data_IF_171841417319
#
_entry.id   IF_171841417319
#
_cell.length_a   1.000
_cell.length_b   1.000
_cell.length_c   1.000
_cell.angle_alpha   90.00
_cell.angle_beta   90.00
_cell.angle_gamma   90.00
#
_symmetry.space_group_name_H-M   'P 1'
#
loop_
_entity.id
_entity.type
_entity.pdbx_description
1 polymer ?
#
# COMPACT_ATOMS: atom_id res chain seq x y z
N UNK A 1 2.13 52.08 -42.63
CA UNK A 1 1.70 52.40 -41.29
C UNK A 1 2.16 51.36 -41.07
N UNK A 2 3.43 51.30 -40.06
CA UNK A 2 4.38 50.16 -39.60
C UNK A 2 3.80 49.54 -37.67
N UNK A 3 3.73 48.39 -38.28
CA UNK A 3 3.19 47.83 -36.81
C UNK A 3 4.39 47.15 -36.31
N UNK A 4 4.93 47.60 -34.90
CA UNK A 4 5.87 47.21 -34.47
C UNK A 4 5.70 45.86 -33.89
N UNK A 5 6.64 44.95 -33.95
CA UNK A 5 6.63 43.40 -33.71
C UNK A 5 7.41 43.36 -31.96
N UNK A 6 6.15 42.94 -30.97
CA UNK A 6 6.83 42.93 -29.57
C UNK A 6 7.31 41.46 -29.80
N UNK A 7 8.11 41.50 -29.61
CA UNK A 7 9.31 40.12 -29.40
C UNK A 7 9.32 39.77 -27.31
N UNK A 8 8.26 39.14 -27.01
CA UNK A 8 7.89 38.44 -26.09
C UNK A 8 8.99 37.34 -25.81
N UNK A 9 10.12 37.36 -25.11
CA UNK A 9 11.23 36.47 -24.42
C UNK A 9 10.93 35.85 -23.27
N UNK A 10 9.51 35.98 -22.88
CA UNK A 10 9.48 35.04 -21.53
C UNK A 10 8.88 33.43 -21.49
N UNK A 11 9.22 33.25 -22.08
CA UNK A 11 9.08 31.33 -22.51
C UNK A 11 10.61 30.92 -22.72
N UNK A 12 11.73 31.19 -21.82
CA UNK A 12 12.85 30.45 -21.27
C UNK A 12 12.81 29.40 -20.49
N UNK A 13 11.97 28.29 -20.42
CA UNK A 13 11.51 27.31 -19.18
C UNK A 13 13.55 26.68 -19.41
N UNK A 14 13.68 27.20 -17.94
CA UNK A 14 15.19 26.78 -17.73
C UNK A 14 14.61 25.39 -17.47
N UNK A 15 15.16 24.54 -17.91
CA UNK A 15 15.81 23.08 -17.61
C UNK A 15 16.44 22.66 -16.03
N UNK A 16 15.48 22.27 -15.72
CA UNK A 16 16.26 21.58 -14.04
C UNK A 16 17.59 21.14 -14.17
N UNK A 17 18.65 22.18 -13.93
CA UNK A 17 19.91 21.39 -14.07
C UNK A 17 20.09 20.48 -12.49
N UNK A 18 20.29 19.33 -12.64
CA UNK A 18 20.53 18.43 -11.52
C UNK A 18 19.02 17.21 -11.00
N UNK A 19 19.27 16.89 -12.66
CA UNK A 19 19.13 14.97 -12.34
C UNK A 19 19.82 14.32 -11.24
N UNK A 20 19.62 14.29 -10.54
CA UNK A 20 20.36 13.39 -9.63
C UNK A 20 20.98 12.03 -10.17
N UNK A 21 21.81 11.31 -10.13
CA UNK A 21 22.12 9.81 -11.06
C UNK A 21 21.14 9.16 -9.98
N UNK A 22 20.79 8.37 -10.68
CA UNK A 22 20.05 7.06 -9.81
C UNK A 22 20.78 5.50 -9.74
N UNK A 23 21.48 6.26 -8.99
CA UNK A 23 22.49 5.66 -8.29
C UNK A 23 21.76 4.44 -7.35
N UNK A 24 21.81 3.18 -7.51
CA UNK A 24 21.57 1.95 -7.36
C UNK A 24 22.71 1.29 -7.05
N UNK A 25 23.63 1.89 -8.26
CA UNK A 25 25.41 1.30 -8.03
C UNK A 25 26.26 1.86 -6.97
N UNK A 26 26.10 2.41 -6.65
CA UNK A 26 27.17 3.26 -6.00
C UNK A 26 26.16 3.09 -3.58
N UNK A 27 25.47 1.83 -3.79
CA UNK A 27 25.15 1.62 -2.70
C UNK A 27 26.08 0.54 -2.09
N UNK A 28 26.63 1.38 -0.57
CA UNK A 28 27.45 0.41 0.29
C UNK A 28 27.05 -0.72 0.93
N UNK A 29 27.67 -2.12 0.88
CA UNK A 29 26.99 -3.28 1.28
C UNK A 29 26.64 -2.55 2.52
N UNK A 30 25.50 -3.47 3.35
CA UNK A 30 24.46 -2.93 4.10
C UNK A 30 25.46 -3.50 5.54
N UNK A 31 25.75 -2.73 6.88
CA UNK A 31 26.21 -3.18 7.88
C UNK A 31 25.95 -4.33 8.26
N UNK A 32 26.40 -4.76 8.89
CA UNK A 32 25.95 -6.19 10.11
C UNK A 32 24.75 -5.65 10.92
N UNK A 33 24.51 -4.43 11.64
CA UNK A 33 23.56 -4.20 11.71
C UNK A 33 22.58 -3.92 11.60
N UNK A 34 22.33 -3.33 10.07
CA UNK A 34 21.80 -2.94 8.84
C UNK A 34 21.10 -4.47 8.56
N UNK A 35 21.99 -5.23 7.81
CA UNK A 35 21.31 -6.85 8.11
C UNK A 35 20.21 -7.51 9.19
N UNK A 36 20.77 -7.40 10.59
CA UNK A 36 20.05 -8.06 11.50
C UNK A 36 18.76 -7.32 12.17
N UNK A 37 18.85 -5.57 11.41
CA UNK A 37 17.69 -5.34 11.46
C UNK A 37 16.38 -5.74 10.33
N UNK A 38 17.26 -6.02 9.34
CA UNK A 38 16.42 -6.46 7.93
C UNK A 38 15.64 -7.90 8.49
N UNK A 39 16.48 -8.65 8.98
CA UNK A 39 16.28 -9.58 9.37
C UNK A 39 15.25 -9.78 10.21
N UNK A 40 15.15 -8.78 11.38
CA UNK A 40 14.18 -8.81 12.14
C UNK A 40 13.23 -8.06 11.95
N UNK A 41 12.78 -6.95 11.09
CA UNK A 41 11.95 -7.01 10.15
C UNK A 41 10.75 -7.99 9.24
N UNK A 42 11.65 -8.76 8.76
CA UNK A 42 11.21 -10.08 8.03
C UNK A 42 10.47 -10.50 8.88
N UNK A 43 11.10 -11.01 9.88
CA UNK A 43 10.71 -12.16 11.06
C UNK A 43 9.27 -11.82 11.57
N UNK A 44 9.18 -10.04 11.93
CA UNK A 44 8.02 -9.64 12.64
C UNK A 44 6.53 -9.90 11.43
N UNK A 45 6.99 -9.05 10.35
CA UNK A 45 6.66 -9.27 9.02
C UNK A 45 5.77 -10.72 8.75
N UNK A 46 6.52 -11.75 9.24
CA UNK A 46 6.31 -13.11 8.65
C UNK A 46 5.01 -13.57 9.94
N UNK A 47 5.19 -13.33 11.27
CA UNK A 47 4.54 -13.56 12.18
C UNK A 47 3.60 -13.17 11.67
N UNK A 48 3.39 -11.39 11.57
CA UNK A 48 1.92 -10.77 11.71
C UNK A 48 1.60 -11.09 10.40
N UNK A 49 1.83 -11.97 9.56
CA UNK A 49 0.90 -12.62 8.12
C UNK A 49 0.37 -13.44 8.96
N UNK A 50 1.48 -14.91 9.11
CA UNK A 50 0.90 -15.64 9.88
C UNK A 50 -0.23 -15.40 10.46
N UNK A 51 0.18 -15.04 11.65
CA UNK A 51 -1.22 -15.02 12.69
C UNK A 51 -2.28 -14.40 12.13
N UNK A 52 -2.47 -13.46 11.12
CA UNK A 52 -3.72 -12.67 10.06
C UNK A 52 -3.78 -14.13 9.57
N UNK A 53 -3.43 -14.88 8.63
CA UNK A 53 -4.26 -15.75 8.01
C UNK A 53 -4.04 -17.15 8.61
N UNK A 54 -4.37 -17.35 9.74
CA UNK A 54 -4.59 -17.97 10.84
C UNK A 54 -6.08 -17.94 11.54
N UNK A 55 -6.40 -16.83 10.94
CA UNK A 55 -7.93 -16.48 11.58
C UNK A 55 -8.77 -17.53 10.54
N UNK A 56 -9.83 -17.56 11.01
CA UNK A 56 -11.15 -18.60 10.19
C UNK A 56 -11.76 -18.23 9.06
N UNK A 57 -11.75 -16.53 8.65
CA UNK A 57 -11.74 -15.72 7.50
C UNK A 57 -10.35 -16.71 6.37
N UNK A 58 -9.43 -16.45 7.02
CA UNK A 58 -8.87 -17.22 5.34
C UNK A 58 -7.97 -18.47 5.70
N UNK A 59 -8.34 -19.75 6.87
CA UNK A 59 -7.97 -20.80 6.76
C UNK A 59 -9.41 -21.60 6.60
N UNK A 60 -9.27 -23.03 5.48
CA UNK A 60 -10.02 -23.92 5.55
C UNK A 60 -10.23 -24.69 6.58
N UNK A 61 -11.54 -25.24 7.35
CA UNK A 61 -11.84 -26.24 7.58
C UNK A 61 -11.87 -27.14 7.45
N UNK A 62 -12.06 -28.80 8.00
CA UNK A 62 -12.40 -29.94 7.80
C UNK A 62 -13.11 -30.35 6.59
N UNK A 63 -13.92 -29.51 6.56
CA UNK A 63 -15.09 -29.55 5.72
C UNK A 63 -15.89 -28.29 5.02
N UNK A 64 -15.10 -27.17 5.63
CA UNK A 64 -15.56 -26.00 4.86
C UNK A 64 -14.05 -25.25 3.92
N UNK A 65 -14.25 -24.80 3.04
CA UNK A 65 -13.26 -23.88 2.08
C UNK A 65 -12.84 -22.46 2.91
N UNK A 66 -12.24 -22.07 3.06
CA UNK A 66 -11.97 -20.63 3.40
C UNK A 66 -12.87 -20.24 2.61
N UNK A 67 -13.27 -18.88 3.84
CA UNK A 67 -13.93 -17.91 2.69
C UNK A 67 -13.67 -16.64 2.15
N UNK A 68 -12.42 -16.15 2.27
CA UNK A 68 -11.24 -15.91 1.48
C UNK A 68 -10.15 -16.35 0.92
N UNK A 69 -10.14 -16.93 -0.07
CA UNK A 69 -9.01 -17.21 -0.35
C UNK A 69 -7.58 -16.95 -0.25
N UNK A 70 -6.72 -17.33 0.17
CA UNK A 70 -5.41 -16.80 -0.10
C UNK A 70 -4.24 -17.24 -0.77
N UNK A 71 -3.39 -16.43 -1.24
CA UNK A 71 -2.00 -16.71 -2.08
C UNK A 71 -0.99 -16.01 -1.11
N UNK A 72 -0.57 -16.49 -0.69
CA UNK A 72 0.96 -15.70 -0.25
C UNK A 72 2.29 -16.70 -1.32
N UNK A 73 3.05 -15.81 -1.04
CA UNK A 73 4.48 -15.42 -1.67
C UNK A 73 5.10 -14.58 -0.84
N UNK A 74 6.33 -15.48 -0.19
CA UNK A 74 7.29 -15.24 1.09
C UNK A 74 8.22 -14.11 0.02
N UNK A 75 8.57 -12.99 0.63
CA UNK A 75 9.52 -12.13 -0.06
C UNK A 75 10.71 -11.82 0.49
N UNK A 76 11.89 -10.47 0.35
CA UNK A 76 12.76 -10.21 1.27
C UNK A 76 12.99 -9.11 1.83
N UNK A 77 11.70 -8.21 1.20
CA UNK A 77 11.93 -7.03 1.47
C UNK A 77 10.79 -6.63 2.75
N UNK A 78 10.82 -5.96 3.37
CA UNK A 78 10.00 -5.13 4.97
C UNK A 78 8.60 -4.36 3.98
N UNK A 79 8.51 -4.92 2.96
CA UNK A 79 7.12 -4.55 2.26
C UNK A 79 6.08 -5.53 1.70
N UNK A 80 4.99 -5.38 2.40
CA UNK A 80 4.20 -6.46 2.02
C UNK A 80 2.56 -5.67 1.16
N UNK A 81 2.90 -6.63 -0.63
CA UNK A 81 2.04 -6.36 -1.27
C UNK A 81 0.30 -7.33 -0.87
N UNK A 82 -0.59 -6.34 -0.77
CA UNK A 82 -1.77 -7.05 -0.11
C UNK A 82 -2.86 -6.44 -1.96
N UNK A 83 -2.79 -7.52 -3.04
CA UNK A 83 -3.37 -7.45 -3.68
C UNK A 83 -5.24 -8.29 -3.84
N UNK A 84 -5.60 -8.49 -5.29
CA UNK A 84 -6.44 -8.80 -5.48
C UNK A 84 -7.53 -8.29 -6.10
N UNK A 85 -9.08 -8.86 -6.12
CA UNK A 85 -10.17 -8.34 -7.00
C UNK A 85 -10.62 -7.20 -6.15
N UNK A 86 -11.88 -6.65 -6.41
CA UNK A 86 -12.65 -6.00 -5.73
C UNK A 86 -13.49 -7.32 -5.24
N UNK A 87 -14.04 -6.42 -4.16
CA UNK A 87 -14.69 -7.12 -2.74
C UNK A 87 -13.95 -9.02 -2.30
N UNK A 88 -12.46 -9.08 -2.82
CA UNK A 88 -12.27 -10.52 -2.26
C UNK A 88 -11.57 -10.36 -0.54
N UNK A 89 -12.21 -9.44 -0.02
CA UNK A 89 -11.56 -9.15 1.33
C UNK A 89 -10.16 -8.44 2.12
N UNK A 90 -9.91 -7.90 1.09
CA UNK A 90 -8.79 -6.83 1.19
C UNK A 90 -8.92 -6.19 2.65
N UNK A 91 -10.48 -5.40 2.95
CA UNK A 91 -10.55 -4.85 3.87
C UNK A 91 -10.35 -5.34 5.13
N UNK A 92 -10.38 -6.52 5.05
CA UNK A 92 -11.16 -7.39 5.93
C UNK A 92 -9.58 -8.25 6.37
N UNK A 93 -8.45 -8.26 5.39
CA UNK A 93 -7.22 -8.48 5.47
C UNK A 93 -6.45 -7.49 6.96
N UNK A 94 -7.08 -6.36 6.45
CA UNK A 94 -6.24 -5.19 7.08
C UNK A 94 -6.82 -4.92 8.23
N UNK A 95 -8.34 -4.89 8.52
CA UNK A 95 -9.14 -4.76 9.72
C UNK A 95 -8.23 -6.62 10.90
N UNK A 96 -8.11 -7.36 9.94
CA UNK A 96 -7.69 -8.61 11.25
C UNK A 96 -5.90 -8.28 12.08
N UNK A 97 -5.23 -7.75 10.36
CA UNK A 97 -3.47 -7.76 10.50
C UNK A 97 -3.61 -6.48 11.67
N UNK A 98 -4.56 -5.38 11.77
CA UNK A 98 -4.63 -4.49 12.85
C UNK A 98 -4.62 -5.28 14.22
N UNK A 99 -5.67 -5.51 14.33
CA UNK A 99 -5.89 -6.23 15.44
C UNK A 99 -5.26 -7.20 15.86
N UNK A 100 -4.48 -8.63 15.29
CA UNK A 100 -3.24 -8.79 15.54
C UNK A 100 -1.78 -7.49 15.98
N UNK A 101 -1.78 -7.17 15.10
CA UNK A 101 -0.71 -6.42 15.60
C UNK A 101 -0.79 -5.37 17.06
N UNK A 102 -2.21 -5.22 17.20
CA UNK A 102 -2.47 -4.13 18.36
C UNK A 102 -2.38 -5.01 19.79
N UNK A 103 -3.22 -6.36 19.35
CA UNK A 103 -3.07 -7.12 20.54
C UNK A 103 -2.30 -8.23 20.75
N UNK A 104 -1.50 -8.78 19.90
CA UNK A 104 -0.42 -9.45 20.31
C UNK A 104 0.89 -9.10 20.33
N UNK A 105 0.99 -7.96 19.41
CA UNK A 105 2.58 -7.16 18.95
C UNK A 105 2.37 -6.07 20.39
N UNK A 106 1.17 -5.17 20.24
CA UNK A 106 1.38 -3.75 20.91
C UNK A 106 1.89 -2.98 19.59
N UNK A 107 1.53 -3.26 17.99
CA UNK A 107 2.60 -2.17 17.47
C UNK A 107 1.66 -0.86 17.18
N UNK A 108 2.06 0.43 16.98
CA UNK A 108 1.53 1.69 16.40
C UNK A 108 0.75 1.00 15.16
N UNK A 109 -0.07 1.77 14.34
CA UNK A 109 -0.41 1.99 13.15
C UNK A 109 -0.41 3.09 12.54
N UNK A 110 0.15 3.57 11.76
CA UNK A 110 -0.08 4.59 10.77
C UNK A 110 -1.11 4.36 9.31
N UNK A 111 -2.31 4.41 9.21
CA UNK A 111 -3.22 4.15 8.35
C UNK A 111 -3.31 5.00 7.46
N UNK A 112 -3.43 4.90 6.25
CA UNK A 112 -4.08 5.73 5.32
C UNK A 112 -4.98 5.25 4.06
N UNK A 113 -5.96 5.29 4.63
CA UNK A 113 -7.18 4.63 3.57
C UNK A 113 -8.29 5.62 3.18
N UNK A 114 -9.20 5.54 2.50
CA UNK A 114 -10.59 6.47 2.12
C UNK A 114 -11.23 6.50 3.40
N UNK A 115 -11.56 5.51 4.41
CA UNK A 115 -12.12 5.75 5.59
C UNK A 115 -11.62 6.61 6.63
N UNK A 116 -9.95 7.07 6.31
CA UNK A 116 -9.32 8.02 7.43
C UNK A 116 -9.37 9.32 6.44
N UNK A 117 -9.38 9.98 4.86
CA UNK A 117 -10.12 10.40 4.48
C UNK A 117 -10.62 11.05 4.41
N UNK A 118 -12.25 10.45 5.01
CA UNK A 118 -13.26 10.84 4.49
C UNK A 118 -14.34 11.34 6.12
N UNK A 119 -13.19 10.25 6.84
CA UNK A 119 -13.66 10.60 8.68
C UNK A 119 -12.91 11.15 9.70
N UNK A 120 -13.98 12.30 9.96
CA UNK A 120 -13.51 13.31 10.93
C UNK A 120 -11.89 13.56 11.49
N UNK A 121 -11.22 12.92 11.47
CA UNK A 121 -9.52 13.14 11.84
C UNK A 121 -9.01 13.84 11.26
N UNK A 122 -9.23 14.55 9.87
CA UNK A 122 -8.44 15.48 9.28
C UNK A 122 -9.23 16.69 8.98
N UNK A 123 -10.33 16.32 9.72
CA UNK A 123 -11.58 17.37 9.72
C UNK A 123 -11.34 18.41 10.37
N UNK A 124 -10.15 18.14 11.40
CA UNK A 124 -9.31 19.39 12.20
C UNK A 124 -8.74 20.46 11.76
N UNK A 125 -8.41 20.16 10.89
CA UNK A 125 -7.74 21.24 9.61
C UNK A 125 -8.95 22.35 8.85
N UNK A 126 -10.38 21.92 9.09
CA UNK A 126 -11.28 22.76 9.33
C UNK A 126 -11.01 24.41 9.58
N UNK A 127 -10.75 25.63 8.57
CA UNK A 127 -10.43 26.54 8.43
C UNK A 127 -10.46 27.02 6.90
N UNK A 128 -9.63 26.45 6.30
CA UNK A 128 -9.58 27.15 4.85
C UNK A 128 -9.32 25.54 3.52
N UNK A 129 -11.08 26.19 3.40
CA UNK A 129 -11.48 26.01 1.99
C UNK A 129 -11.33 24.45 1.66
N UNK A 130 -11.46 23.52 1.83
CA UNK A 130 -11.43 22.17 1.26
C UNK A 130 -12.17 22.21 -0.20
N UNK A 131 -12.71 23.04 -0.47
CA UNK A 131 -13.92 22.80 -2.08
C UNK A 131 -12.57 23.28 -3.15
N UNK A 132 -11.50 23.62 -2.93
CA UNK A 132 -10.61 23.87 -4.06
C UNK A 132 -9.11 23.18 -4.39
N UNK A 133 -9.20 22.31 -3.47
CA UNK A 133 -8.38 21.31 -3.75
C UNK A 133 -8.73 20.00 -4.81
N UNK A 134 -7.80 19.33 -5.80
CA UNK A 134 -8.20 17.86 -5.88
C UNK A 134 -7.67 17.16 -5.26
N UNK A 135 -9.34 16.02 -5.20
CA UNK A 135 -8.69 14.75 -4.22
C UNK A 135 -7.61 14.19 -4.17
N UNK A 136 -6.95 14.31 -5.48
CA UNK A 136 -5.34 13.74 -5.77
C UNK A 136 -3.99 14.38 -4.41
N UNK A 137 -4.47 15.58 -4.53
CA UNK A 137 -3.66 16.75 -3.86
C UNK A 137 -3.40 16.11 -2.19
N UNK A 138 -4.81 15.99 -2.04
CA UNK A 138 -4.79 15.61 -0.37
C UNK A 138 -4.37 13.95 -0.24
N UNK A 139 -5.00 13.26 -1.16
CA UNK A 139 -4.10 12.25 -1.27
C UNK A 139 -2.51 12.03 -0.94
N UNK A 140 -1.57 13.06 -1.49
CA UNK A 140 -0.30 13.32 -1.62
C UNK A 140 0.61 13.66 -0.32
N UNK A 141 -0.61 14.63 0.13
CA UNK A 141 -0.39 15.39 1.69
C UNK A 141 -0.28 14.00 2.51
N UNK A 142 -1.30 13.35 2.36
CA UNK A 142 -1.67 12.35 3.80
C UNK A 142 -0.53 11.56 3.48
N UNK A 143 -0.30 11.01 2.19
CA UNK A 143 0.98 10.16 2.32
C UNK A 143 1.98 10.22 2.59
N UNK A 144 2.83 11.81 2.35
CA UNK A 144 3.89 12.53 2.85
C UNK A 144 3.91 12.78 4.54
N UNK A 145 2.53 12.56 4.98
CA UNK A 145 2.25 12.87 6.37
C UNK A 145 2.83 11.58 7.48
N UNK A 146 2.18 10.49 6.52
CA UNK A 146 2.14 9.31 6.83
C UNK A 146 3.71 8.71 6.74
N UNK A 147 4.17 8.74 5.85
CA UNK A 147 6.35 8.43 5.76
C UNK A 147 6.55 9.51 6.89
N UNK A 148 6.78 10.74 6.54
CA UNK A 148 7.22 11.30 7.53
C UNK A 148 7.14 11.38 8.69
N UNK A 149 5.84 10.77 9.85
CA UNK A 149 5.47 10.04 10.61
C UNK A 149 6.62 8.94 11.06
N UNK A 150 6.21 7.83 10.22
CA UNK A 150 6.98 6.88 10.26
C UNK A 150 8.08 6.63 10.60
N UNK A 151 9.32 8.06 9.75
CA UNK A 151 10.48 7.99 9.40
C UNK A 151 10.85 8.57 11.18
N UNK A 152 9.84 8.89 12.05
CA UNK A 152 10.03 9.58 13.38
C UNK A 152 10.09 8.56 14.50
N UNK A 153 9.58 7.46 14.50
CA UNK A 153 9.25 6.30 15.10
C UNK A 153 10.34 5.35 15.21
N UNK A 154 10.83 5.66 16.36
CA UNK A 154 11.86 4.54 17.24
C UNK A 154 11.15 3.14 17.17
N UNK A 155 10.24 3.07 17.49
CA UNK A 155 9.71 1.53 17.40
C UNK A 155 9.11 0.90 16.48
N UNK A 156 8.93 0.08 16.53
CA UNK A 156 8.02 -0.51 15.53
C UNK A 156 6.97 -0.43 15.49
N UNK A 157 6.66 -0.10 14.21
CA UNK A 157 5.30 0.18 13.78
C UNK A 157 4.63 -0.55 12.25
N UNK A 158 3.06 -0.47 12.15
CA UNK A 158 2.47 -0.63 10.79
C UNK A 158 2.49 0.67 10.05
N UNK A 159 3.03 0.76 9.13
CA UNK A 159 2.45 1.61 7.76
C UNK A 159 1.79 1.09 6.70
N UNK A 160 -0.12 1.21 6.78
CA UNK A 160 -0.48 0.88 5.58
C UNK A 160 -1.39 1.69 4.99
N UNK A 161 -0.80 1.64 3.34
CA UNK A 161 -1.41 2.47 2.48
C UNK A 161 -2.69 1.01 1.58
N UNK A 162 -3.59 2.00 1.46
CA UNK A 162 -5.08 1.38 1.39
C UNK A 162 -5.35 2.69 -0.05
N UNK A 163 -4.53 2.26 -1.26
CA UNK A 163 -5.38 2.75 -2.05
C UNK A 163 -4.97 4.32 -1.86
N UNK A 164 -3.46 4.59 -1.79
CA UNK A 164 -3.12 5.69 -1.65
C UNK A 164 -3.26 6.29 -2.82
N UNK A 165 -3.16 5.75 -3.64
CA UNK A 165 -3.15 6.53 -5.49
C UNK A 165 -4.60 6.47 -5.81
N UNK A 166 -5.70 6.61 -5.04
CA UNK A 166 -6.76 6.26 -5.50
C UNK A 166 -7.07 8.36 -6.21
N UNK A 167 -7.49 8.51 -7.24
CA UNK A 167 -7.77 9.76 -8.17
C UNK A 167 -6.43 10.36 -8.70
N UNK A 168 -5.59 9.45 -8.61
CA UNK A 168 -3.93 9.91 -9.19
C UNK A 168 -4.04 9.34 -10.48
N UNK A 169 -2.79 10.11 -11.38
CA UNK A 169 -2.65 9.49 -12.49
C UNK A 169 -1.35 8.30 -12.36
N UNK A 170 -1.68 7.38 -13.00
CA UNK A 170 -0.35 6.88 -13.57
C UNK A 170 1.17 6.68 -12.91
N UNK A 171 1.58 8.68 -13.33
CA UNK A 171 2.30 8.97 -13.49
C UNK A 171 3.16 9.42 -11.77
N UNK A 172 1.90 9.93 -11.07
CA UNK A 172 2.08 10.37 -9.52
C UNK A 172 1.83 9.18 -8.97
N UNK A 173 1.29 7.87 -9.12
CA UNK A 173 1.37 6.91 -8.55
C UNK A 173 2.78 6.09 -8.51
N UNK A 174 3.67 6.18 -10.07
CA UNK A 174 4.55 5.60 -10.18
C UNK A 174 5.71 6.75 -9.28
N UNK A 175 5.52 7.61 -9.10
CA UNK A 175 6.24 9.11 -8.06
C UNK A 175 5.89 8.44 -5.95
N UNK A 176 4.84 7.89 -6.13
CA UNK A 176 4.73 7.40 -4.42
C UNK A 176 5.19 6.18 -4.59
N UNK A 177 5.16 5.11 -5.59
CA UNK A 177 5.86 3.93 -5.27
C UNK A 177 7.88 4.27 -5.17
N UNK A 178 7.88 5.57 -5.80
CA UNK A 178 9.73 5.61 -5.82
C UNK A 178 10.03 5.99 -4.35
N UNK A 179 9.00 6.94 -3.98
CA UNK A 179 9.34 7.70 -2.69
C UNK A 179 8.72 6.76 -1.64
N UNK A 180 8.00 5.58 -1.49
CA UNK A 180 7.79 4.15 -0.88
C UNK A 180 9.22 3.31 -0.69
N UNK A 181 9.87 3.44 -2.21
CA UNK A 181 11.09 2.42 -2.46
C UNK A 181 12.15 3.27 -1.98
N UNK A 182 12.15 4.09 -1.89
CA UNK A 182 13.09 4.93 -1.13
C UNK A 182 13.37 4.96 0.39
N UNK A 183 11.82 5.15 0.89
CA UNK A 183 11.76 5.33 1.88
C UNK A 183 12.31 3.94 2.61
N UNK A 184 11.91 2.85 2.07
CA UNK A 184 12.45 1.18 2.61
C UNK A 184 14.01 1.00 2.16
N UNK A 185 14.72 1.47 1.23
CA UNK A 185 15.99 1.54 0.99
C UNK A 185 16.88 2.48 1.99
N UNK A 186 16.12 3.68 2.08
CA UNK A 186 16.57 4.27 3.32
C UNK A 186 16.06 3.83 5.08
N UNK A 187 15.40 3.09 5.21
CA UNK A 187 15.06 2.96 6.43
C UNK A 187 15.76 1.41 6.86
N UNK A 188 16.71 1.23 7.08
CA UNK A 188 17.36 1.15 7.88
C UNK A 188 17.72 1.82 9.21
N UNK A 189 17.11 2.97 9.51
CA UNK A 189 16.83 3.67 10.49
C UNK A 189 14.95 3.41 10.90
N UNK A 190 14.30 2.97 10.18
CA UNK A 190 12.90 3.20 10.62
C UNK A 190 12.66 1.92 10.43
N UNK A 191 11.89 2.01 12.27
CA UNK A 191 11.36 0.22 12.49
C UNK A 191 9.99 -0.26 11.29
N UNK A 192 9.42 0.47 10.71
CA UNK A 192 8.34 0.73 9.80
C UNK A 192 8.27 -0.76 9.23
N UNK A 193 7.24 -1.61 9.42
CA UNK A 193 6.42 -2.86 8.63
C UNK A 193 5.47 -2.14 7.57
N UNK A 194 6.09 -2.09 6.35
CA UNK A 194 4.73 -1.45 5.28
C UNK A 194 4.04 -2.64 4.56
N UNK A 195 2.80 -2.28 4.46
CA UNK A 195 1.80 -3.22 3.59
C UNK A 195 1.02 -1.69 2.91
N UNK A 196 0.52 -2.51 1.82
CA UNK A 196 -0.10 -1.58 0.59
C UNK A 196 -0.74 -2.50 0.23
N UNK A 197 -2.23 -1.63 -0.25
CA UNK A 197 -3.29 -2.68 -0.81
C UNK A 197 -3.31 -1.31 -1.82
N UNK A 198 -3.17 -1.90 -3.00
CA UNK A 198 -3.30 -0.75 -4.26
C UNK A 198 -3.92 -1.66 -5.91
N UNK A 199 -4.39 -0.67 -7.01
CA UNK A 199 -4.48 -2.00 -8.11
C UNK A 199 -3.78 -1.08 -9.00
N UNK A 200 -2.79 -0.01 -8.93
CA UNK A 200 -2.10 0.78 -9.83
C UNK A 200 -0.71 -0.13 -9.80
N UNK A 201 -0.68 -0.77 -10.99
CA UNK A 201 0.57 -1.72 -11.57
C UNK A 201 1.42 -0.35 -11.43
N UNK A 202 1.12 0.77 -11.78
CA UNK A 202 2.55 2.09 -12.04
C UNK A 202 3.28 2.37 -10.76
N UNK A 203 2.59 1.92 -9.86
CA UNK A 203 2.65 1.99 -8.30
C UNK A 203 3.60 0.71 -8.02
N UNK A 204 3.31 -0.35 -8.46
CA UNK A 204 3.92 -1.61 -8.02
C UNK A 204 5.02 -1.76 -8.79
N UNK A 205 4.90 -1.47 -10.10
CA UNK A 205 6.62 -1.35 -11.27
C UNK A 205 7.70 -0.69 -10.21
N UNK A 206 7.61 0.03 -9.64
CA UNK A 206 7.91 0.66 -8.87
C UNK A 206 8.99 0.11 -7.43
N UNK A 207 8.07 -0.61 -7.57
CA UNK A 207 8.14 -1.74 -5.66
C UNK A 207 9.17 -3.20 -6.26
N UNK A 208 8.27 -3.51 -7.15
CA UNK A 208 8.52 -4.98 -7.51
C UNK A 208 9.91 -5.84 -7.37
N UNK A 209 11.11 -4.48 -7.50
CA UNK A 209 12.54 -5.02 -7.68
C UNK A 209 13.36 -5.02 -5.94
N UNK A 210 12.46 -4.71 -5.35
CA UNK A 210 12.64 -4.79 -3.68
C UNK A 210 12.24 -6.54 -3.74
N UNK A 211 11.87 -7.03 -4.11
CA UNK A 211 10.95 -8.55 -3.71
C UNK A 211 10.32 -8.67 -2.54
N UNK A 212 9.18 -7.67 -2.63
CA UNK A 212 8.20 -7.68 -1.55
C UNK A 212 7.46 -8.96 -1.41
N UNK A 213 6.72 -9.39 0.08
CA UNK A 213 5.64 -9.83 0.02
C UNK A 213 4.67 -9.97 -0.74
N UNK A 214 4.07 -10.78 -1.17
CA UNK A 214 2.43 -10.60 -2.34
C UNK A 214 1.69 -11.13 -1.93
N UNK A 215 0.61 -11.25 -1.35
CA UNK A 215 -0.45 -11.58 -0.80
C UNK A 215 -1.65 -11.15 -2.00
N UNK A 216 -2.33 -12.24 -2.65
CA UNK A 216 -3.19 -12.16 -3.29
C UNK A 216 -4.84 -12.86 -2.23
N UNK A 217 -5.46 -12.08 -2.52
CA UNK A 217 -6.57 -12.37 -1.62
C UNK A 217 -8.05 -12.30 -2.58
N UNK A 218 -8.64 -14.06 -3.08
CA UNK A 218 -9.11 -14.17 -4.16
C UNK A 218 -9.11 -15.38 -5.23
N UNK A 219 -10.39 -15.32 -5.92
CA UNK A 219 -10.38 -16.98 -6.63
C UNK A 219 -8.90 -16.76 -8.02
N UNK A 220 -8.49 -17.33 -8.74
CA UNK A 220 -7.61 -17.72 -9.89
C UNK A 220 -6.43 -17.03 -9.39
N UNK A 221 -5.45 -16.84 -8.09
CA UNK A 221 -4.27 -15.98 -7.97
C UNK A 221 -3.42 -15.89 -8.96
N UNK A 222 -3.04 -14.49 -9.86
CA UNK A 222 -1.09 -14.97 -10.28
C UNK A 222 -0.40 -15.53 -9.65
N UNK A 223 0.48 -16.72 -10.09
CA UNK A 223 1.63 -17.36 -9.02
C UNK A 223 3.34 -16.24 -8.72
N UNK A 224 2.52 -15.25 -10.01
CA UNK A 224 4.02 -13.95 -9.24
C UNK A 224 3.44 -12.30 -9.14
N UNK A 225 3.64 -11.76 -9.00
CA UNK A 225 3.79 -10.62 -8.85
C UNK A 225 3.87 -9.75 -10.16
N UNK A 226 4.98 -10.75 -10.86
CA UNK A 226 5.06 -10.62 -12.54
C UNK A 226 4.02 -10.88 -13.44
N UNK A 227 3.36 -11.70 -12.98
CA UNK A 227 2.42 -12.39 -13.74
C UNK A 227 0.86 -11.83 -13.41
N UNK A 228 0.52 -10.99 -12.51
CA UNK A 228 -0.34 -9.80 -12.12
C UNK A 228 0.16 -8.79 -12.77
N UNK A 229 1.47 -8.00 -12.56
CA UNK A 229 1.70 -6.97 -13.49
C UNK A 229 1.31 -6.90 -15.26
N UNK A 230 1.63 -8.53 -15.59
CA UNK A 230 1.75 -8.66 -17.02
C UNK A 230 0.14 -9.22 -17.49
N UNK A 231 -0.92 -9.15 -16.57
CA UNK A 231 -2.36 -9.41 -16.94
C UNK A 231 -2.85 -8.72 -17.81
N UNK A 232 -3.82 -9.13 -18.90
CA UNK A 232 -4.84 -7.92 -19.28
C UNK A 232 -5.85 -7.89 -18.68
N UNK A 233 -6.26 -6.58 -18.66
CA UNK A 233 -7.34 -6.20 -18.47
C UNK A 233 -8.99 -6.99 -18.31
N UNK A 234 -9.49 -7.36 -17.90
CA UNK A 234 -10.42 -7.81 -18.78
C UNK A 234 -12.06 -7.46 -18.13
N UNK A 235 -12.67 -6.70 -18.86
CA UNK A 235 -13.86 -5.98 -17.84
C UNK A 235 -14.84 -7.07 -17.38
N UNK A 236 -15.13 -7.04 -16.04
CA UNK A 236 -15.64 -7.72 -15.23
C UNK A 236 -17.54 -7.08 -14.90
N UNK A 237 -18.42 -8.45 -14.82
CA UNK A 237 -19.39 -8.18 -14.65
C UNK A 237 -19.76 -7.44 -13.56
N UNK A 238 -20.58 -6.17 -13.52
CA UNK A 238 -20.49 -5.67 -11.99
C UNK A 238 -22.15 -6.53 -11.42
N UNK A 239 -22.41 -7.02 -11.94
CA UNK A 239 -23.53 -8.03 -11.05
C UNK A 239 -23.17 -8.98 -10.40
N UNK A 240 -22.36 -9.56 -11.28
CA UNK A 240 -21.59 -10.93 -10.62
C UNK A 240 -20.49 -10.48 -9.30
N UNK A 241 -19.87 -9.11 -9.84
CA UNK A 241 -19.24 -8.77 -8.61
C UNK A 241 -20.06 -8.71 -7.43
N UNK A 242 -21.28 -8.12 -7.31
CA UNK A 242 -21.88 -7.35 -6.17
C UNK A 242 -22.57 -8.14 -5.67
N UNK A 243 -23.02 -9.88 -6.78
CA UNK A 243 -23.44 -11.02 -6.22
C UNK A 243 -22.67 -11.58 -4.93
N UNK A 244 -20.94 -12.11 -5.40
CA UNK A 244 -19.95 -12.50 -4.85
C UNK A 244 -19.43 -11.95 -3.67
N UNK A 245 -19.61 -10.15 -3.88
CA UNK A 245 -19.22 -9.44 -2.63
C UNK A 245 -20.41 -9.68 -1.66
N UNK A 246 -21.58 -9.93 -1.55
CA UNK A 246 -22.43 -9.83 -1.06
C UNK A 246 -22.83 -11.07 0.04
N UNK A 247 -22.80 -12.34 -1.24
CA UNK A 247 -21.95 -13.77 -0.27
C UNK A 247 -21.35 -13.34 0.78
N UNK A 248 -19.94 -13.42 -0.02
CA UNK A 248 -18.71 -13.56 0.76
C UNK A 248 -19.31 -12.69 1.97
N UNK A 249 -19.51 -11.24 2.02
CA UNK A 249 -19.90 -10.01 3.41
C UNK A 249 -21.24 -10.87 4.07
N UNK A 250 -21.73 -11.73 3.66
CA UNK A 250 -22.87 -12.17 4.58
C UNK A 250 -21.97 -13.96 5.32
N UNK A 251 -21.15 -14.37 4.46
CA UNK A 251 -20.17 -14.88 5.81
C UNK A 251 -19.08 -14.60 6.18
N UNK A 252 -18.87 -13.55 6.05
CA UNK A 252 -17.67 -12.63 6.84
C UNK A 252 -18.50 -11.88 8.36
N UNK A 253 -20.18 -11.53 7.87
CA UNK A 253 -20.96 -11.36 8.62
C UNK A 253 -20.89 -12.00 9.82
N UNK A 254 -21.73 -13.65 9.19
CA UNK A 254 -22.17 -14.76 10.44
C UNK A 254 -20.62 -14.92 10.82
N UNK A 255 -19.53 -14.80 10.69
CA UNK A 255 -17.91 -15.37 11.35
C UNK A 255 -18.35 -14.21 12.69
N UNK A 256 -17.97 -13.10 12.21
CA UNK A 256 -18.35 -11.94 13.20
C UNK A 256 -19.37 -12.24 14.41
N UNK A 257 -20.53 -12.41 13.74
CA UNK A 257 -21.65 -12.42 15.10
C UNK A 257 -21.75 -13.57 15.72
N UNK A 258 -20.84 -14.35 15.34
CA UNK A 258 -20.13 -15.64 16.43
C UNK A 258 -19.08 -15.73 17.21
N UNK A 259 -18.61 -14.20 17.55
CA UNK A 259 -17.69 -14.26 18.31
C UNK A 259 -17.93 -12.94 19.68
N UNK A 260 -19.19 -13.31 19.64
CA UNK A 260 -20.59 -12.38 20.78
C UNK A 260 -21.06 -13.88 21.58
#
# INVERSE_FOLDING_TARGET
>A
MNNPEIQDDSLRVKKPEGSKPTGLEDLEAPSVDQQKELILKLQKIEVLIKETLKTRAFCAEENEPAIVPVHWKKGSSPLVLVLGENASGKSLFKALLLMVAEEDFAYEGIFLGMDERTGAGLQKMKWFNERQFSTGFNSIIAFQGAVRTSNKRDEYHIVFFDEPDIGLSDSVSAGMGIEIKENILDSHKSKGLYFLITHSTAMIKQLADLDPHYIYLGENPPETLKEWLERPVVPADLNEVMKDGRERFTKIQRLLDQRD
#
